data_IF_734935670512
#
_entry.id   IF_734935670512
#
_cell.length_a   1.000
_cell.length_b   1.000
_cell.length_c   1.000
_cell.angle_alpha   90.00
_cell.angle_beta   90.00
_cell.angle_gamma   90.00
#
_symmetry.space_group_name_H-M   'P 1'
#
loop_
_entity.id
_entity.type
_entity.pdbx_description
1 polymer ?
#
# COMPACT_ATOMS: atom_id res chain seq x y z
N UNK A 1 7.51 13.85 -15.36
CA UNK A 1 8.45 14.41 -14.43
C UNK A 1 8.87 13.94 -14.10
N UNK A 2 10.75 13.90 -14.15
CA UNK A 2 11.55 13.05 -12.78
C UNK A 2 11.20 13.59 -11.89
N UNK A 3 11.10 12.80 -10.50
CA UNK A 3 10.85 13.24 -8.98
C UNK A 3 12.47 13.02 -8.75
N UNK A 4 12.72 14.15 -8.49
CA UNK A 4 13.90 14.85 -8.00
C UNK A 4 14.33 13.81 -6.88
N UNK A 5 13.78 13.50 -6.07
CA UNK A 5 14.17 13.09 -4.72
C UNK A 5 14.25 11.33 -5.11
N UNK A 6 14.34 10.49 -5.70
CA UNK A 6 14.64 9.10 -6.07
C UNK A 6 15.62 8.76 -7.45
N UNK A 7 16.34 7.41 -7.03
CA UNK A 7 17.72 7.51 -8.15
C UNK A 7 16.48 6.34 -9.48
N UNK A 8 15.45 6.27 -8.94
CA UNK A 8 14.83 5.44 -9.79
C UNK A 8 13.76 6.31 -10.41
N UNK A 9 13.09 5.59 -11.77
CA UNK A 9 11.55 6.37 -11.92
C UNK A 9 10.69 5.42 -11.79
N UNK A 10 9.26 6.22 -12.00
CA UNK A 10 8.33 5.28 -10.88
C UNK A 10 7.63 4.41 -11.57
N UNK A 11 8.38 4.18 -12.71
CA UNK A 11 7.83 2.84 -13.40
C UNK A 11 9.01 1.60 -12.98
N UNK A 12 10.67 2.01 -13.01
CA UNK A 12 11.52 1.34 -12.57
C UNK A 12 10.85 0.46 -11.30
N UNK A 13 10.47 1.97 -9.95
CA UNK A 13 10.23 1.14 -8.54
C UNK A 13 9.06 0.67 -8.65
N UNK A 14 8.24 0.78 -9.47
CA UNK A 14 7.03 -0.55 -9.58
C UNK A 14 7.24 -1.46 -9.93
N UNK A 15 7.96 -1.73 -11.18
CA UNK A 15 8.94 -2.97 -11.71
C UNK A 15 9.78 -3.62 -10.61
N UNK A 16 10.37 -3.11 -10.23
CA UNK A 16 11.02 -3.86 -8.99
C UNK A 16 10.37 -4.27 -7.95
N UNK A 17 9.04 -3.44 -7.51
CA UNK A 17 8.33 -3.97 -6.27
C UNK A 17 7.23 -5.28 -6.78
N UNK A 18 6.83 -5.24 -8.07
CA UNK A 18 5.96 -5.93 -8.96
C UNK A 18 6.76 -7.36 -9.39
N UNK A 19 8.28 -7.38 -9.59
CA UNK A 19 9.16 -8.57 -9.35
C UNK A 19 9.55 -9.20 -8.57
N UNK A 20 9.63 -8.77 -7.22
CA UNK A 20 9.55 -8.82 -6.28
C UNK A 20 9.30 -10.45 -5.77
N UNK A 21 10.30 -11.71 -5.02
CA UNK A 21 10.02 -12.61 -4.27
C UNK A 21 8.58 -12.92 -3.91
N UNK A 22 8.31 -11.72 -3.33
CA UNK A 22 6.90 -11.36 -2.64
C UNK A 22 5.98 -11.89 -3.43
N UNK A 23 6.06 -11.20 -4.47
CA UNK A 23 4.67 -11.21 -5.73
C UNK A 23 5.09 -12.94 -6.44
N UNK A 24 6.23 -13.20 -6.50
CA UNK A 24 6.33 -14.51 -7.17
C UNK A 24 5.59 -15.85 -6.19
N UNK A 25 6.07 -15.53 -5.12
CA UNK A 25 5.17 -16.74 -3.79
C UNK A 25 4.19 -15.96 -3.78
N UNK A 26 3.37 -15.06 -3.50
CA UNK A 26 2.15 -15.26 -3.51
C UNK A 26 1.77 -14.65 -1.94
N UNK A 27 2.88 -14.06 -1.48
CA UNK A 27 2.86 -13.12 0.08
C UNK A 27 2.44 -11.68 0.04
N UNK A 28 2.97 -11.39 1.49
CA UNK A 28 2.70 -10.29 1.78
C UNK A 28 4.05 -8.95 1.11
N UNK A 29 3.88 -7.83 1.20
CA UNK A 29 4.38 -6.85 1.52
C UNK A 29 4.23 -5.84 1.69
N UNK A 30 4.76 -5.09 2.59
CA UNK A 30 5.17 -4.02 3.38
C UNK A 30 5.63 -2.38 2.66
N UNK A 31 4.29 -1.69 2.65
CA UNK A 31 5.78 -0.01 2.25
C UNK A 31 5.12 0.98 3.07
N UNK A 32 5.12 2.24 3.31
CA UNK A 32 5.27 3.33 3.74
C UNK A 32 4.14 4.23 2.73
N UNK A 33 3.28 4.43 2.55
CA UNK A 33 2.28 5.34 1.72
C UNK A 33 3.00 6.74 0.78
N UNK A 34 3.83 7.42 2.07
CA UNK A 34 4.56 8.56 1.96
C UNK A 34 5.73 8.29 0.68
N UNK A 35 6.02 6.93 0.91
CA UNK A 35 7.19 5.96 -0.10
C UNK A 35 6.46 5.90 -1.22
N UNK A 36 5.56 5.38 -1.31
CA UNK A 36 4.77 5.32 -2.73
C UNK A 36 4.19 6.66 -3.30
N UNK A 37 4.19 7.35 -2.76
CA UNK A 37 3.73 8.70 -3.30
C UNK A 37 5.15 9.16 -3.78
N UNK A 38 5.91 9.04 -3.06
CA UNK A 38 7.38 9.78 -3.48
C UNK A 38 7.58 8.67 -4.45
N UNK A 39 7.63 8.02 -4.78
CA UNK A 39 8.64 7.01 -5.78
C UNK A 39 7.87 6.52 -6.81
N UNK A 40 6.29 6.32 -6.86
CA UNK A 40 5.76 5.70 -8.01
C UNK A 40 3.87 6.55 -8.07
N UNK A 41 3.93 7.66 -7.58
CA UNK A 41 2.37 7.71 -7.89
C UNK A 41 1.48 6.90 -6.94
N UNK A 42 0.83 7.04 -6.09
CA UNK A 42 -0.57 6.61 -5.43
C UNK A 42 -1.01 5.73 -6.29
N UNK A 43 -2.04 6.73 -7.33
CA UNK A 43 -3.28 6.14 -8.66
C UNK A 43 -3.03 5.24 -9.08
N UNK A 44 -0.91 5.67 -10.36
CA UNK A 44 -0.64 4.32 -10.59
C UNK A 44 -0.15 2.69 -9.79
N UNK A 45 0.24 2.91 -8.89
CA UNK A 45 0.53 1.83 -8.05
C UNK A 45 -0.98 1.28 -7.51
N UNK A 46 -2.16 1.76 -7.30
CA UNK A 46 -2.94 1.13 -6.97
C UNK A 46 -3.72 0.81 -8.18
N UNK A 47 -3.93 1.30 -9.29
CA UNK A 47 -3.95 0.27 -10.53
C UNK A 47 -3.20 -0.73 -11.01
N UNK A 48 -2.04 -1.20 -10.70
CA UNK A 48 -1.14 -2.28 -10.78
C UNK A 48 -1.49 -3.15 -9.61
N UNK A 49 -2.23 -3.04 -8.26
CA UNK A 49 -2.53 -3.55 -7.37
C UNK A 49 -4.32 -4.31 -8.15
N UNK A 50 -5.06 -3.48 -8.75
CA UNK A 50 -6.13 -4.10 -9.09
C UNK A 50 -6.03 -4.48 -10.51
N UNK A 51 -5.38 -4.12 -11.38
CA UNK A 51 -4.67 -4.98 -12.43
C UNK A 51 -4.46 -6.35 -12.44
N UNK A 52 -3.73 -6.77 -11.22
CA UNK A 52 -3.42 -8.09 -10.80
C UNK A 52 -4.10 -9.12 -10.21
N UNK A 53 -5.49 -8.18 -9.57
CA UNK A 53 -6.08 -9.08 -8.64
C UNK A 53 -6.00 -9.46 -7.05
N UNK A 54 -4.93 -8.46 -6.70
CA UNK A 54 -4.16 -8.40 -5.57
C UNK A 54 -5.26 -7.70 -4.61
N UNK A 55 -5.27 -7.79 -3.38
CA UNK A 55 -5.51 -6.58 -2.12
C UNK A 55 -4.56 -5.39 -1.39
N UNK A 56 -4.72 -4.44 -0.98
CA UNK A 56 -4.14 -3.53 0.10
C UNK A 56 -5.07 -3.08 0.59
N UNK A 57 -4.42 -2.81 1.90
CA UNK A 57 -5.20 -2.08 3.34
C UNK A 57 -3.97 -1.37 3.47
N UNK A 58 -4.61 0.35 3.87
CA UNK A 58 -3.66 1.38 4.87
C UNK A 58 -4.19 1.08 6.23
N UNK A 59 -3.10 1.09 6.84
CA UNK A 59 -3.30 1.43 8.63
C UNK A 59 -1.61 2.22 8.88
N UNK A 60 -2.85 3.17 9.65
CA UNK A 60 -1.53 4.06 10.11
C UNK A 60 -0.21 4.87 9.38
N UNK A 61 -0.77 5.01 7.76
CA UNK A 61 0.40 5.20 7.07
C UNK A 61 1.13 4.20 6.06
N UNK A 62 1.04 3.20 6.84
CA UNK A 62 1.58 1.70 5.96
C UNK A 62 0.45 1.08 5.13
N UNK A 63 0.89 0.62 3.90
CA UNK A 63 0.55 -0.30 2.85
C UNK A 63 1.20 -1.24 2.86
N UNK A 64 -0.32 -2.36 3.43
CA UNK A 64 0.53 -3.83 3.00
C UNK A 64 -0.71 -4.32 2.11
N UNK A 65 0.41 -5.13 1.05
CA UNK A 65 -0.40 -5.36 -0.15
C UNK A 65 -0.02 -7.10 -0.04
N UNK A 66 -1.32 -7.47 -0.21
CA UNK A 66 -1.58 -9.10 -0.01
C UNK A 66 -1.30 -9.54 -1.46
N UNK A 67 -0.42 -10.19 -2.08
CA UNK A 67 0.10 -10.63 -3.66
C UNK A 67 -0.44 -11.88 -4.25
N UNK A 68 -1.63 -11.95 -3.88
CA UNK A 68 -2.58 -13.29 -3.96
C UNK A 68 -4.14 -12.83 -4.34
N UNK A 69 -4.94 -13.53 -4.92
CA UNK A 69 -6.53 -13.30 -4.94
C UNK A 69 -7.22 -13.91 -3.85
N UNK A 70 -6.57 -14.23 -2.46
CA UNK A 70 -7.59 -14.73 -1.76
C UNK A 70 -8.31 -13.94 -0.58
N UNK A 71 -8.84 -14.09 -0.42
CA UNK A 71 -10.32 -12.69 0.59
C UNK A 71 -9.31 -12.40 2.02
N UNK A 72 -9.68 -11.06 2.42
CA UNK A 72 -8.95 -10.70 3.86
C UNK A 72 -10.03 -11.28 4.28
N UNK A 73 -9.39 -11.87 5.64
CA UNK A 73 -10.49 -12.30 6.88
C UNK A 73 -9.67 -11.84 8.21
N UNK A 74 -10.55 -10.89 8.73
CA UNK A 74 -10.09 -10.46 10.20
C UNK A 74 -10.64 -11.61 10.86
N UNK A 75 -9.67 -12.15 11.77
CA UNK A 75 -9.15 -12.97 12.67
C UNK A 75 -9.68 -12.32 13.79
N UNK A 76 -9.80 -11.19 14.27
CA UNK A 76 -10.29 -11.02 15.40
C UNK A 76 -11.35 -9.38 15.06
N UNK A 77 -12.26 -10.26 15.63
CA UNK A 77 -13.54 -8.60 15.39
C UNK A 77 -12.97 -7.01 16.04
N UNK A 78 -12.33 -5.95 15.55
CA UNK A 78 -12.28 -4.92 15.49
C UNK A 78 -13.35 -4.17 16.21
N UNK A 79 -13.46 -3.71 17.58
CA UNK A 79 -14.27 -2.23 17.40
C UNK A 79 -14.45 -1.24 15.88
N UNK A 80 -15.73 -0.92 16.15
CA UNK A 80 -16.48 -0.57 14.71
C UNK A 80 -15.21 0.65 14.04
N UNK A 81 -15.50 0.25 12.72
CA UNK A 81 -14.27 1.71 12.43
C UNK A 81 -14.74 2.65 12.70
N UNK A 82 -13.76 3.57 13.85
CA UNK A 82 -13.57 4.82 14.04
C UNK A 82 -13.71 6.10 12.71
N UNK A 83 -15.04 6.83 13.07
CA UNK A 83 -15.58 7.28 11.61
C UNK A 83 -14.06 8.15 10.73
N UNK A 84 -13.89 8.21 9.77
CA UNK A 84 -13.02 9.30 9.53
C UNK A 84 -13.26 10.62 9.84
N UNK A 85 -13.89 11.21 10.54
CA UNK A 85 -13.88 12.65 11.55
C UNK A 85 -13.29 12.30 12.68
N UNK A 86 -13.36 11.41 13.22
CA UNK A 86 -12.23 11.17 14.78
C UNK A 86 -11.23 10.69 15.10
N UNK A 87 -10.49 10.19 13.44
CA UNK A 87 -9.22 10.24 13.79
C UNK A 87 -8.42 11.22 13.45
N UNK A 88 -9.09 12.23 13.48
CA UNK A 88 -8.07 13.87 13.73
C UNK A 88 -8.34 14.09 14.61
N UNK A 89 -8.87 14.22 15.54
CA UNK A 89 -8.97 14.97 17.43
C UNK A 89 -7.55 13.96 17.88
N UNK A 90 -6.74 14.52 17.50
CA UNK A 90 -5.54 14.91 18.46
C UNK A 90 -5.56 15.80 19.86
N UNK A 91 -6.18 14.82 21.20
CA UNK A 91 -5.99 14.98 21.87
C UNK A 91 -4.49 16.32 22.33
N UNK A 92 -4.54 17.11 22.51
CA UNK A 92 -3.81 18.02 23.10
C UNK A 92 -4.23 17.93 24.65
N UNK A 93 -3.25 17.13 25.38
CA UNK A 93 -3.32 17.57 26.83
C UNK A 93 -1.66 18.50 27.23
#
# INVERSE_FOLDING_TARGET
>A
MRNRNSPLTPEVWLHDLFTSKSVQQGTVIRRKARDIERFADMDLFLREIDRRGYRAIENSGQIIIFCNRAPIRWLIPGAPPISSKEIGRSTTV
#
